data_IF_578185764388
#
_entry.id   IF_578185764388
#
_cell.length_a   1.000
_cell.length_b   1.000
_cell.length_c   1.000
_cell.angle_alpha   90.00
_cell.angle_beta   90.00
_cell.angle_gamma   90.00
#
_symmetry.space_group_name_H-M   'P 1'
#
loop_
_entity.id
_entity.type
_entity.pdbx_description
1 polymer ?
#
# COMPACT_ATOMS: atom_id res chain seq x y z
N UNK A 1 -18.83 33.16 28.96
CA UNK A 1 -17.71 33.12 28.50
C UNK A 1 -17.13 31.69 28.15
N UNK A 2 -17.05 31.12 29.07
CA UNK A 2 -16.38 29.26 29.08
C UNK A 2 -17.35 28.07 28.70
N UNK A 3 -18.89 28.87 28.94
CA UNK A 3 -19.76 27.59 28.16
C UNK A 3 -19.21 27.67 26.29
N UNK A 4 -18.95 28.89 25.88
CA UNK A 4 -18.10 28.89 24.75
C UNK A 4 -17.54 28.44 24.15
N UNK A 5 -16.20 28.65 24.95
CA UNK A 5 -14.76 27.80 25.18
C UNK A 5 -14.70 26.55 24.94
N UNK A 6 -15.78 26.09 25.76
CA UNK A 6 -16.61 24.29 25.92
C UNK A 6 -16.81 24.03 24.95
N UNK A 7 -17.47 24.80 24.44
CA UNK A 7 -18.40 24.27 22.53
C UNK A 7 -17.72 24.35 21.73
N UNK A 8 -16.24 25.51 21.70
CA UNK A 8 -15.77 25.36 20.19
C UNK A 8 -14.64 23.76 20.96
N UNK A 9 -14.24 23.81 22.20
CA UNK A 9 -13.43 22.48 22.44
C UNK A 9 -13.43 21.53 22.09
N UNK A 10 -14.72 21.29 22.19
CA UNK A 10 -15.79 20.09 21.61
C UNK A 10 -16.20 19.70 20.44
N UNK A 11 -15.99 20.99 19.97
CA UNK A 11 -16.29 20.89 18.19
C UNK A 11 -15.03 20.41 17.64
N UNK A 12 -13.96 21.42 17.98
CA UNK A 12 -12.31 21.23 17.64
C UNK A 12 -12.20 19.07 17.75
N UNK A 13 -12.82 19.10 19.09
CA UNK A 13 -11.92 17.46 19.25
C UNK A 13 -13.07 16.65 18.39
N UNK A 14 -14.35 17.00 17.78
CA UNK A 14 -15.00 16.12 16.86
C UNK A 14 -14.34 16.11 15.40
N UNK A 15 -13.57 17.42 15.01
CA UNK A 15 -13.13 17.17 13.77
C UNK A 15 -11.60 16.52 13.64
N UNK A 16 -10.65 16.05 14.69
CA UNK A 16 -10.18 15.47 14.72
C UNK A 16 -10.31 14.16 14.84
N UNK A 17 -11.78 13.57 15.19
CA UNK A 17 -12.08 11.81 15.11
C UNK A 17 -12.88 11.63 14.15
N UNK A 18 -13.10 12.48 12.59
CA UNK A 18 -13.58 12.48 11.69
C UNK A 18 -12.62 11.86 11.01
N UNK A 19 -11.25 10.86 11.14
CA UNK A 19 -10.13 10.49 10.35
C UNK A 19 -10.53 9.47 9.82
N UNK A 20 -9.87 9.32 8.44
CA UNK A 20 -10.34 8.08 7.32
C UNK A 20 -9.83 7.27 8.35
N UNK A 21 -10.70 6.19 8.06
CA UNK A 21 -11.32 4.46 8.86
C UNK A 21 -9.91 4.04 7.93
N UNK A 22 -9.57 2.74 8.98
CA UNK A 22 -8.70 1.99 8.17
C UNK A 22 -8.28 1.45 7.09
N UNK A 23 -7.34 1.66 6.25
CA UNK A 23 -7.20 1.24 4.56
C UNK A 23 -6.86 0.15 4.58
N UNK A 24 -8.03 -0.42 4.08
CA UNK A 24 -7.52 -2.06 3.63
C UNK A 24 -6.91 -2.58 2.09
N UNK A 25 -5.42 -2.49 2.99
CA UNK A 25 -4.26 -2.81 2.07
C UNK A 25 -4.57 -4.34 2.03
N UNK A 26 -3.65 -4.58 0.05
CA UNK A 26 -3.94 -6.28 0.11
C UNK A 26 -2.28 -6.47 -0.05
N UNK A 27 -1.71 -7.75 0.04
CA UNK A 27 -0.11 -8.03 -0.39
C UNK A 27 -0.08 -9.03 -1.12
N UNK A 28 0.70 -8.50 -1.97
CA UNK A 28 1.20 -9.54 -3.29
C UNK A 28 2.21 -10.90 -3.20
N UNK A 29 1.46 -11.66 -3.09
CA UNK A 29 1.87 -12.78 -3.04
C UNK A 29 2.87 -13.31 -4.46
N UNK A 30 3.81 -13.59 -4.63
CA UNK A 30 4.69 -14.04 -6.04
C UNK A 30 5.66 -15.19 -5.51
N UNK A 31 5.42 -16.16 -6.41
CA UNK A 31 6.77 -17.27 -6.45
C UNK A 31 7.43 -17.24 -7.83
N UNK A 32 9.10 -17.32 -7.35
CA UNK A 32 10.00 -16.74 -8.19
C UNK A 32 10.50 -18.63 -8.64
N UNK A 33 10.37 -19.10 -10.02
CA UNK A 33 10.99 -20.25 -10.15
C UNK A 33 12.12 -20.14 -10.78
N UNK A 34 13.27 -20.50 -10.76
CA UNK A 34 14.38 -20.27 -10.97
C UNK A 34 15.18 -19.04 -10.79
N UNK A 35 16.30 -18.74 -11.11
CA UNK A 35 17.04 -17.69 -10.32
C UNK A 35 16.56 -15.68 -11.10
N UNK A 36 16.63 -15.36 -10.01
CA UNK A 36 16.29 -13.95 -10.62
C UNK A 36 15.71 -12.92 -9.46
N UNK A 37 14.94 -11.82 -9.68
CA UNK A 37 14.21 -10.90 -8.77
C UNK A 37 13.08 -10.37 -9.26
N UNK A 38 12.57 -9.59 -8.69
CA UNK A 38 11.40 -8.81 -9.40
C UNK A 38 11.70 -7.33 -8.69
N UNK A 39 10.97 -6.32 -9.89
CA UNK A 39 11.34 -5.39 -9.41
C UNK A 39 9.87 -4.90 -9.78
N UNK A 40 8.99 -4.20 -8.52
CA UNK A 40 7.68 -3.95 -8.57
C UNK A 40 7.59 -2.43 -8.26
N UNK A 41 6.45 -1.80 -9.43
CA UNK A 41 6.04 -0.58 -9.74
C UNK A 41 4.72 0.00 -9.20
N UNK A 42 4.09 0.84 -8.07
CA UNK A 42 5.25 0.91 -7.11
C UNK A 42 5.59 -0.17 -6.11
N UNK A 43 6.81 0.28 -5.48
CA UNK A 43 7.41 -0.73 -4.86
C UNK A 43 6.80 -0.25 -3.30
N UNK A 44 5.51 -1.08 -2.54
CA UNK A 44 4.72 -1.27 -1.58
C UNK A 44 4.64 -1.96 -0.65
N UNK A 45 4.80 -2.25 0.72
CA UNK A 45 4.35 -3.34 1.00
C UNK A 45 2.26 -3.94 1.00
N UNK A 46 2.02 -2.92 1.24
CA UNK A 46 0.81 -3.25 0.62
C UNK A 46 -0.37 -2.34 -0.72
N UNK A 47 -1.05 -2.76 -1.13
CA UNK A 47 -1.99 -1.99 -2.34
C UNK A 47 -3.35 -1.82 -2.13
N UNK A 48 -4.08 -1.06 -2.80
CA UNK A 48 -5.58 -0.93 -2.50
C UNK A 48 -6.22 -1.80 -3.53
N UNK A 49 -7.15 -1.92 -3.53
CA UNK A 49 -8.03 -3.12 -4.28
C UNK A 49 -8.16 -2.05 -5.48
N UNK A 50 -7.71 -2.92 -6.89
CA UNK A 50 -8.10 -1.82 -8.54
C UNK A 50 -6.78 -0.95 -8.19
N UNK A 51 -5.51 -0.81 -7.31
CA UNK A 51 -4.36 -0.12 -7.81
C UNK A 51 -4.17 -1.13 -8.60
N UNK A 52 -3.33 0.00 -9.95
CA UNK A 52 -2.42 -1.13 -11.35
C UNK A 52 -0.67 -1.33 -10.41
N UNK A 53 -0.83 -1.77 -10.76
CA UNK A 53 0.52 -2.74 -10.29
C UNK A 53 1.75 -2.95 -11.41
N UNK A 54 2.91 -2.70 -12.13
CA UNK A 54 3.81 -3.17 -12.87
C UNK A 54 4.69 -4.28 -11.94
N UNK A 55 5.07 -4.99 -12.31
CA UNK A 55 5.99 -6.42 -12.10
C UNK A 55 6.93 -6.45 -13.44
N UNK A 56 7.78 -6.45 -12.94
CA UNK A 56 9.15 -6.99 -14.23
C UNK A 56 9.91 -7.62 -13.82
N UNK A 57 9.89 -9.14 -13.96
CA UNK A 57 10.98 -9.75 -13.74
C UNK A 57 12.60 -10.28 -14.40
N UNK A 58 13.07 -10.35 -13.48
CA UNK A 58 15.00 -10.09 -13.74
C UNK A 58 15.77 -10.87 -13.59
N UNK A 59 15.84 -12.27 -14.88
CA UNK A 59 16.79 -12.90 -14.22
C UNK A 59 18.08 -12.58 -14.12
N UNK A 60 18.36 -14.00 -13.17
CA UNK A 60 20.16 -13.55 -12.94
C UNK A 60 21.17 -14.15 -14.08
N UNK A 61 22.48 -13.15 -13.83
CA UNK A 61 23.61 -14.21 -14.88
C UNK A 61 23.51 -15.83 -15.22
N UNK A 62 22.90 -16.12 -16.87
CA UNK A 62 23.36 -17.35 -16.94
C UNK A 62 21.90 -17.83 -17.09
N UNK A 63 20.65 -16.89 -16.08
CA UNK A 63 19.41 -17.64 -16.22
C UNK A 63 18.43 -16.89 -17.68
N UNK A 64 17.94 -17.91 -18.14
CA UNK A 64 16.90 -17.08 -19.35
C UNK A 64 16.04 -17.69 -19.28
N UNK A 65 14.53 -16.75 -19.70
CA UNK A 65 13.27 -17.28 -20.04
C UNK A 65 13.17 -17.95 -21.29
N UNK A 66 13.35 -19.69 -21.24
CA UNK A 66 13.11 -20.41 -22.28
C UNK A 66 11.23 -20.75 -22.04
N UNK A 67 11.07 -20.83 -23.58
CA UNK A 67 9.60 -21.51 -23.56
C UNK A 67 9.48 -23.22 -23.37
N UNK A 68 8.32 -23.43 -22.82
CA UNK A 68 8.54 -24.59 -22.74
C UNK A 68 8.29 -25.33 -24.24
#
# INVERSE_FOLDING_TARGET
MKKFLLLCLSFLLLLFVTGCGPKKELRLKVQIVGEGYLLTEPNKSGYRKGEEVKITAVPHDGYVFSKL
#
